data_IF_738076421839
#
_entry.id   IF_738076421839
#
_cell.length_a   1.000
_cell.length_b   1.000
_cell.length_c   1.000
_cell.angle_alpha   90.00
_cell.angle_beta   90.00
_cell.angle_gamma   90.00
#
_symmetry.space_group_name_H-M   'P 1'
#
loop_
_entity.id
_entity.type
_entity.pdbx_description
1 polymer ?
#
# COMPACT_ATOMS: atom_id res chain seq x y z
N UNK A 1 8.74 -7.02 -1.53
CA UNK A 1 7.87 -7.69 -0.36
C UNK A 1 6.92 -8.89 -0.37
N UNK A 2 5.65 -8.76 -1.44
CA UNK A 2 5.08 -9.90 -1.70
C UNK A 2 5.60 -11.16 -1.87
N UNK A 3 6.21 -10.63 -3.26
CA UNK A 3 7.48 -12.35 -4.04
C UNK A 3 8.10 -12.55 -2.67
N UNK A 4 8.94 -12.08 -2.19
CA UNK A 4 10.02 -12.30 -0.96
C UNK A 4 8.91 -13.41 -0.04
N UNK A 5 8.32 -12.52 0.43
CA UNK A 5 7.25 -13.78 1.42
C UNK A 5 6.71 -14.51 0.63
N UNK A 6 6.43 -14.74 -0.17
CA UNK A 6 5.77 -15.61 -1.10
C UNK A 6 6.78 -17.41 -0.84
N UNK A 7 8.17 -16.64 -1.16
CA UNK A 7 9.16 -17.82 -1.21
C UNK A 7 9.82 -18.09 -0.03
N UNK A 8 9.84 -17.15 0.86
CA UNK A 8 9.52 -17.37 2.47
C UNK A 8 8.72 -18.36 3.19
N UNK A 9 7.88 -18.35 3.11
CA UNK A 9 6.29 -19.56 3.31
C UNK A 9 6.80 -20.38 2.67
N UNK A 10 6.68 -20.37 1.60
CA UNK A 10 7.21 -21.94 0.54
C UNK A 10 8.68 -22.77 1.17
N UNK A 11 9.68 -22.07 1.52
CA UNK A 11 10.72 -22.37 2.08
C UNK A 11 10.47 -23.38 3.60
N UNK A 12 9.24 -21.94 4.32
CA UNK A 12 9.16 -23.03 5.78
C UNK A 12 8.07 -24.05 5.24
N UNK A 13 6.89 -23.91 4.50
CA UNK A 13 5.89 -24.52 4.76
C UNK A 13 5.84 -25.64 3.46
N UNK A 14 6.79 -25.64 2.41
CA UNK A 14 6.72 -26.35 1.29
C UNK A 14 7.19 -27.81 1.21
N UNK A 15 8.00 -28.32 2.39
CA UNK A 15 8.32 -29.51 2.34
C UNK A 15 7.73 -30.69 3.85
N UNK A 16 6.54 -29.72 4.07
CA UNK A 16 5.64 -30.18 5.10
C UNK A 16 4.68 -31.43 4.80
N UNK A 17 4.93 -32.70 5.80
CA UNK A 17 4.23 -33.53 5.23
C UNK A 17 2.81 -33.74 5.77
N UNK A 18 2.49 -32.43 5.92
CA UNK A 18 0.82 -32.26 6.59
C UNK A 18 0.67 -30.79 5.64
N UNK A 19 0.43 -30.60 4.92
CA UNK A 19 0.61 -29.36 3.98
C UNK A 19 -1.15 -27.92 4.99
N UNK A 20 -0.59 -27.17 5.71
CA UNK A 20 -1.67 -26.22 6.60
C UNK A 20 -1.51 -25.73 5.40
N UNK A 21 -2.99 -24.95 5.42
CA UNK A 21 -3.33 -23.57 4.82
C UNK A 21 -2.88 -22.07 5.83
N UNK A 22 -1.70 -21.24 5.31
CA UNK A 22 -1.97 -20.52 5.97
C UNK A 22 -1.85 -18.89 5.39
N UNK A 23 -2.38 -18.19 5.27
CA UNK A 23 -2.71 -16.74 5.08
C UNK A 23 -1.73 -16.13 5.67
N UNK A 24 -1.14 -15.49 4.80
CA UNK A 24 0.07 -14.07 5.19
C UNK A 24 -0.68 -12.73 4.43
N UNK A 25 -1.05 -11.64 5.17
CA UNK A 25 -1.01 -10.37 5.02
C UNK A 25 0.34 -9.43 4.93
N UNK A 26 0.53 -9.46 3.67
CA UNK A 26 2.22 -8.91 3.28
C UNK A 26 2.06 -7.64 3.21
N UNK A 27 0.79 -6.49 3.28
CA UNK A 27 0.55 -5.09 2.94
C UNK A 27 1.06 -3.97 4.28
N UNK A 28 0.50 -3.03 3.82
CA UNK A 28 0.13 -1.99 4.78
C UNK A 28 -0.93 -2.89 6.21
N UNK A 29 -0.06 -2.64 7.40
CA UNK A 29 -0.40 -3.47 8.48
C UNK A 29 -0.31 -2.72 9.59
N UNK A 30 -1.18 -3.12 10.44
CA UNK A 30 -1.22 -2.59 11.68
C UNK A 30 0.28 -2.04 12.57
N UNK A 31 1.45 -2.37 12.47
CA UNK A 31 2.31 -2.25 12.97
C UNK A 31 3.62 -1.20 11.66
N UNK A 32 2.81 -0.58 10.80
CA UNK A 32 3.09 0.25 9.87
C UNK A 32 1.75 0.83 8.87
N UNK A 33 1.05 1.49 8.83
CA UNK A 33 0.27 1.39 8.29
C UNK A 33 0.48 2.92 7.25
N UNK A 34 -0.07 2.74 6.04
CA UNK A 34 -0.07 3.69 5.04
C UNK A 34 -1.57 4.08 5.03
N UNK A 35 -2.16 4.85 5.61
CA UNK A 35 -3.91 5.50 5.69
C UNK A 35 -3.99 5.63 4.25
N UNK A 36 -5.08 5.64 3.46
CA UNK A 36 -5.40 5.70 2.24
C UNK A 36 -4.90 7.60 2.15
N UNK A 37 -5.38 8.93 2.83
CA UNK A 37 -4.99 10.27 2.70
C UNK A 37 -3.87 10.30 2.46
N UNK A 38 -3.05 9.24 3.12
CA UNK A 38 -1.18 9.58 2.99
C UNK A 38 -0.59 8.83 1.16
N UNK A 39 -1.25 7.68 0.84
CA UNK A 39 -1.24 6.91 -0.38
C UNK A 39 -1.77 8.24 -1.42
N UNK A 40 -2.75 8.90 -1.15
CA UNK A 40 -3.47 10.11 -2.13
C UNK A 40 -2.28 10.82 -2.00
N UNK A 41 -1.86 12.18 -0.96
CA UNK A 41 -0.98 12.53 -1.07
C UNK A 41 0.47 12.26 -1.48
N UNK A 42 0.94 11.20 -1.37
CA UNK A 42 2.46 11.07 -2.16
C UNK A 42 2.05 10.52 -3.58
N UNK A 43 0.57 10.21 -3.96
CA UNK A 43 0.55 10.40 -5.61
C UNK A 43 0.35 11.20 -6.00
N UNK A 44 -0.41 12.50 -5.09
CA UNK A 44 -0.49 13.88 -6.03
C UNK A 44 0.73 14.48 -5.54
N UNK A 45 1.20 14.28 -4.84
CA UNK A 45 2.87 14.86 -4.75
C UNK A 45 3.72 14.61 -5.95
N UNK A 46 4.12 13.40 -6.24
CA UNK A 46 4.70 12.89 -7.10
C UNK A 46 4.21 12.94 -9.04
N UNK A 47 2.63 13.26 -9.10
CA UNK A 47 2.28 13.72 -10.37
C UNK A 47 2.37 15.21 -10.35
N UNK A 48 2.72 16.26 -9.68
CA UNK A 48 2.42 17.22 -9.93
C UNK A 48 4.00 17.32 -10.22
N UNK A 49 4.42 16.99 -9.82
CA UNK A 49 6.24 16.94 -9.97
C UNK A 49 6.29 16.52 -11.65
N UNK A 50 5.92 15.04 -11.86
CA UNK A 50 5.62 14.37 -12.91
C UNK A 50 4.20 14.27 -13.56
N UNK A 51 3.94 15.26 -14.60
CA UNK A 51 2.45 15.53 -14.79
C UNK A 51 2.51 14.09 -15.85
N UNK A 52 1.46 13.24 -16.36
CA UNK A 52 0.85 12.56 -17.08
C UNK A 52 0.69 12.84 -18.41
N UNK A 53 1.62 12.48 -19.06
CA UNK A 53 1.34 12.87 -20.74
C UNK A 53 0.52 11.41 -21.46
N UNK A 54 -0.28 12.36 -21.97
CA UNK A 54 -1.42 11.39 -22.92
C UNK A 54 -0.21 11.04 -24.11
N UNK A 55 -0.98 10.00 -24.99
CA UNK A 55 -0.47 9.59 -26.12
C UNK A 55 -0.45 10.93 -27.24
N UNK A 56 -1.03 11.91 -27.13
CA UNK A 56 -1.08 13.30 -27.88
C UNK A 56 0.07 14.52 -27.55
N UNK A 57 0.56 14.03 -26.29
CA UNK A 57 1.25 15.12 -26.01
C UNK A 57 0.70 16.45 -24.91
N UNK A 58 -0.38 15.96 -24.24
CA UNK A 58 -1.38 16.46 -23.35
C UNK A 58 -1.05 16.46 -21.81
N UNK A 59 -0.77 17.28 -21.14
CA UNK A 59 -0.46 16.95 -19.52
C UNK A 59 -1.82 17.19 -19.17
N UNK A 60 -2.05 15.74 -18.64
CA UNK A 60 -3.73 16.19 -17.73
C UNK A 60 -3.78 17.18 -16.59
N UNK A 61 -4.36 18.11 -16.42
CA UNK A 61 -4.42 19.18 -15.20
C UNK A 61 -4.84 18.02 -14.16
N UNK A 62 -4.39 17.95 -13.40
CA UNK A 62 -4.25 17.18 -11.79
C UNK A 62 -5.20 18.66 -10.80
N UNK A 63 -6.28 17.46 -10.15
CA UNK A 63 -7.05 18.26 -9.62
C UNK A 63 -7.12 18.81 -8.06
N UNK A 64 -6.81 20.28 -7.94
CA UNK A 64 -5.99 20.17 -6.66
C UNK A 64 -6.63 19.82 -5.67
N UNK A 65 -6.26 18.87 -4.85
CA UNK A 65 -6.75 18.70 -3.36
C UNK A 65 -7.35 19.64 -2.67
N UNK A 66 -8.77 20.32 -2.50
CA UNK A 66 -9.27 21.25 -1.40
C UNK A 66 -8.59 21.44 -0.34
N UNK A 67 -8.11 22.95 -0.18
CA UNK A 67 -7.29 22.94 0.55
C UNK A 67 -7.78 22.53 2.21
N UNK A 68 -7.44 21.92 3.02
CA UNK A 68 -7.09 22.44 4.34
C UNK A 68 -8.13 21.22 5.10
N UNK A 69 -8.42 19.95 5.65
CA UNK A 69 -9.28 19.63 6.58
C UNK A 69 -9.85 20.28 7.97
N UNK A 70 -10.50 21.55 8.35
CA UNK A 70 -10.71 21.86 9.63
C UNK A 70 -10.94 20.36 10.35
N UNK A 71 -10.24 21.20 11.59
CA UNK A 71 -10.41 19.89 12.58
C UNK A 71 -11.73 19.02 13.10
N UNK A 72 -12.18 17.99 12.48
CA UNK A 72 -13.65 17.55 12.16
C UNK A 72 -14.48 17.54 13.36
N UNK A 73 -15.08 18.78 13.90
CA UNK A 73 -16.15 18.22 15.15
C UNK A 73 -16.50 17.36 14.72
N UNK A 74 -17.17 17.01 15.76
CA UNK A 74 -18.10 15.27 15.55
C UNK A 74 -19.52 16.25 15.51
N UNK A 75 -19.82 15.66 14.18
CA UNK A 75 -21.10 15.99 13.55
C UNK A 75 -22.31 14.84 14.35
N UNK A 76 -23.19 15.67 14.66
CA UNK A 76 -24.47 14.35 15.28
C UNK A 76 -24.59 13.62 14.42
N UNK A 77 -24.64 11.79 14.35
CA UNK A 77 -25.18 10.85 13.56
C UNK A 77 -26.33 11.25 13.26
N UNK A 78 -26.84 11.29 11.77
CA UNK A 78 -28.43 11.15 11.12
C UNK A 78 -28.59 12.27 10.51
N UNK A 79 -28.53 12.70 9.37
CA UNK A 79 -29.24 13.41 8.47
C UNK A 79 -28.69 12.89 7.00
N UNK A 80 -29.43 13.07 6.21
CA UNK A 80 -29.72 12.45 4.40
C UNK A 80 -28.46 13.05 3.65
N UNK A 81 -28.71 12.03 2.90
CA UNK A 81 -27.52 12.34 1.34
C UNK A 81 -28.11 13.92 0.36
N UNK A 82 -26.42 14.33 -0.01
CA UNK A 82 -26.53 15.41 -0.75
C UNK A 82 -25.02 16.07 -0.85
N UNK A 83 -24.65 15.56 -1.81
CA UNK A 83 -23.16 16.07 -2.56
C UNK A 83 -21.83 15.83 -1.74
N UNK A 84 -20.76 15.56 -2.50
CA UNK A 84 -19.34 16.40 -2.80
C UNK A 84 -18.51 16.32 -2.22
N UNK A 85 -18.23 15.60 -0.85
CA UNK A 85 -16.88 15.06 -1.16
C UNK A 85 -16.90 13.66 -0.61
N UNK A 86 -15.87 12.44 -1.17
CA UNK A 86 -15.94 11.47 -0.78
C UNK A 86 -14.73 11.26 0.79
N UNK A 87 -15.25 11.71 1.62
CA UNK A 87 -15.17 11.26 2.90
C UNK A 87 -15.16 9.71 2.88
N UNK A 88 -13.93 9.21 2.52
CA UNK A 88 -13.68 7.18 2.50
C UNK A 88 -13.61 7.92 4.22
N UNK A 89 -14.70 7.23 5.20
CA UNK A 89 -13.98 7.08 6.56
C UNK A 89 -13.88 5.78 6.28
N UNK A 90 -12.68 5.98 6.03
CA UNK A 90 -11.69 4.16 6.65
C UNK A 90 -11.79 3.90 7.83
N UNK A 91 -13.29 3.33 8.42
CA UNK A 91 -12.97 2.09 9.39
C UNK A 91 -11.78 1.61 9.20
N UNK A 92 -10.67 1.71 9.87
CA UNK A 92 -8.75 1.28 10.69
C UNK A 92 -9.06 -0.05 9.99
N UNK A 93 -9.19 -0.41 8.84
CA UNK A 93 -9.18 -1.84 8.33
C UNK A 93 -7.60 -2.14 8.53
N UNK A 94 -7.67 -2.59 9.88
CA UNK A 94 -6.14 -2.77 10.10
C UNK A 94 -6.06 -4.49 10.08
N UNK A 95 -5.39 -4.56 8.77
CA UNK A 95 -5.03 -5.99 8.47
C UNK A 95 -3.44 -6.47 9.77
N UNK A 96 -4.64 -7.67 10.52
CA UNK A 96 -3.49 -8.43 11.16
C UNK A 96 -2.33 -9.09 10.56
N UNK A 97 -1.25 -8.51 11.10
CA UNK A 97 0.16 -9.92 10.89
C UNK A 97 1.00 -10.36 11.45
N UNK A 98 0.13 -11.50 12.12
CA UNK A 98 0.12 -11.97 13.12
C UNK A 98 1.49 -13.18 12.74
N UNK A 99 0.95 -13.88 11.35
CA UNK A 99 1.43 -14.75 10.44
C UNK A 99 2.44 -14.24 9.66
N UNK A 100 2.40 -13.60 9.68
CA UNK A 100 3.56 -12.98 8.92
C UNK A 100 5.18 -12.44 10.05
N UNK A 101 4.79 -12.39 11.28
CA UNK A 101 5.16 -12.27 12.36
C UNK A 101 5.85 -13.50 13.09
N UNK A 102 5.06 -14.14 12.92
CA UNK A 102 4.94 -15.98 13.28
C UNK A 102 6.23 -16.36 11.93
N UNK A 103 5.90 -16.21 11.00
CA UNK A 103 6.73 -16.28 9.90
C UNK A 103 7.80 -16.23 9.92
N UNK A 104 8.66 -14.93 10.21
CA UNK A 104 9.76 -14.20 10.58
C UNK A 104 10.47 -14.94 11.95
N UNK A 105 9.67 -14.73 12.88
CA UNK A 105 9.95 -15.46 14.83
C UNK A 105 10.68 -16.78 14.33
N UNK A 106 10.04 -18.15 12.79
CA UNK A 106 11.02 -19.17 12.80
C UNK A 106 11.60 -19.11 11.68
N UNK A 107 12.21 -18.07 11.09
CA UNK A 107 13.41 -18.25 10.38
C UNK A 107 14.80 -17.81 11.25
N UNK A 108 16.09 -18.15 10.72
CA UNK A 108 17.07 -18.01 11.06
C UNK A 108 17.12 -16.10 11.03
N UNK A 109 18.54 -15.73 11.67
CA UNK A 109 18.95 -14.22 11.25
C UNK A 109 19.36 -13.86 9.64
N UNK A 110 20.17 -14.73 9.07
CA UNK A 110 20.74 -15.11 8.00
C UNK A 110 19.38 -15.22 6.84
N UNK A 111 18.43 -15.92 7.10
CA UNK A 111 17.53 -16.43 6.16
C UNK A 111 16.34 -14.92 6.25
N UNK A 112 16.05 -13.98 7.41
CA UNK A 112 15.36 -13.48 7.61
C UNK A 112 16.18 -11.85 6.66
N UNK A 113 17.63 -11.94 6.81
CA UNK A 113 18.66 -10.94 6.16
C UNK A 113 18.37 -11.28 4.18
N UNK A 114 18.34 -12.70 3.88
CA UNK A 114 18.47 -12.77 2.80
C UNK A 114 16.88 -12.57 2.13
N UNK A 115 15.87 -12.59 2.60
CA UNK A 115 14.36 -12.38 2.79
C UNK A 115 13.55 -11.01 2.74
N UNK A 116 14.13 -10.37 4.00
CA UNK A 116 13.96 -9.15 3.81
C UNK A 116 12.29 -8.57 3.80
N UNK A 117 11.46 -9.64 4.56
CA UNK A 117 10.10 -9.56 4.61
C UNK A 117 9.33 -8.38 5.49
N UNK A 118 10.67 -7.55 6.76
CA UNK A 118 9.93 -7.35 7.56
C UNK A 118 9.31 -5.28 7.18
N UNK A 119 7.46 -5.43 7.08
CA UNK A 119 7.33 -4.00 6.54
C UNK A 119 7.49 -3.10 7.61
N UNK A 120 8.15 -3.19 8.40
CA UNK A 120 8.26 -1.75 9.27
C UNK A 120 9.37 -1.26 9.07
N UNK A 121 10.05 -1.60 8.32
CA UNK A 121 11.62 -1.28 7.19
C UNK A 121 10.86 -0.45 5.80
N UNK A 122 9.74 -0.63 5.75
CA UNK A 122 9.38 0.12 4.69
C UNK A 122 9.10 1.79 4.67
N UNK A 123 10.21 2.66 3.73
CA UNK A 123 9.62 4.27 4.11
C UNK A 123 8.28 4.32 2.87
N UNK A 124 7.30 4.06 3.04
CA UNK A 124 6.00 4.45 2.05
C UNK A 124 5.99 5.79 1.38
N UNK A 125 6.71 6.54 1.76
CA UNK A 125 6.54 7.56 0.40
C UNK A 125 7.68 7.35 -0.42
N UNK A 126 8.95 6.78 0.23
CA UNK A 126 9.91 6.47 -0.90
C UNK A 126 9.03 5.15 -1.73
N UNK A 127 9.01 3.98 -1.27
CA UNK A 127 7.90 2.91 -1.98
C UNK A 127 7.11 3.11 -3.11
N UNK A 128 6.14 4.77 -2.25
CA UNK A 128 5.32 4.71 -3.33
C UNK A 128 5.61 5.99 -4.76
N UNK A 129 6.52 6.70 -4.05
CA UNK A 129 7.14 7.38 -5.34
C UNK A 129 8.32 7.35 -6.42
N UNK A 130 9.11 6.17 -6.04
CA UNK A 130 9.91 5.34 -6.52
C UNK A 130 9.93 3.87 -7.06
N UNK A 131 8.72 3.31 -6.60
CA UNK A 131 8.80 1.76 -6.93
C UNK A 131 7.49 1.97 -7.52
N UNK A 132 6.54 2.02 -6.63
CA UNK A 132 5.08 1.72 -6.98
C UNK A 132 4.40 2.68 -7.96
N UNK A 133 4.45 3.61 -8.21
CA UNK A 133 4.02 4.49 -9.38
C UNK A 133 4.70 4.06 -10.45
N UNK A 134 5.94 4.40 -10.62
CA UNK A 134 6.95 3.72 -11.96
C UNK A 134 6.71 2.63 -12.30
N UNK A 135 6.42 1.47 -11.43
CA UNK A 135 6.20 0.17 -12.01
C UNK A 135 5.10 0.35 -12.57
N UNK A 136 3.22 0.74 -11.56
CA UNK A 136 2.52 0.85 -12.43
C UNK A 136 2.59 1.43 -14.05
N UNK A 137 3.14 2.76 -13.82
CA UNK A 137 3.40 3.03 -15.41
C UNK A 137 3.68 2.44 -15.92
N UNK A 138 4.86 1.90 -15.91
CA UNK A 138 5.95 0.67 -16.80
C UNK A 138 5.29 -0.59 -17.64
N UNK A 139 4.37 -1.22 -16.62
CA UNK A 139 3.88 -2.53 -16.61
C UNK A 139 2.52 -2.46 -17.15
N UNK A 140 1.45 -1.61 -16.59
CA UNK A 140 0.32 -1.55 -16.69
C UNK A 140 -0.46 -0.62 -17.39
N UNK A 141 0.54 0.94 -17.49
CA UNK A 141 0.18 2.00 -18.44
C UNK A 141 1.17 1.85 -19.84
N UNK A 142 2.02 1.44 -19.86
CA UNK A 142 2.81 1.51 -20.93
C UNK A 142 2.82 0.26 -21.56
N UNK A 143 2.57 -0.69 -21.27
CA UNK A 143 2.22 -1.87 -21.50
C UNK A 143 1.26 -2.41 -22.90
N UNK A 144 0.05 -1.61 -23.42
CA UNK A 144 -0.29 -1.26 -24.51
C UNK A 144 -0.03 -0.91 -25.37
N UNK A 145 1.22 -0.41 -26.08
CA UNK A 145 1.26 -0.62 -27.30
C UNK A 145 1.15 -1.68 -28.23
#
# INVERSE_FOLDING_TARGET
MVVNTTIAAMAKHGNLQNPQLNVYHVASSSINPLSFSQFFYYSYDFFKLFPFVNSKGDKKKILEPQDNPQPLQPLPFGTSANSTNPTCSTKAGTFDNGNVRKLMGDMSEEEKTSFEIDVTKINWRNYIENTHIPGVQKYVLEGKK
#
